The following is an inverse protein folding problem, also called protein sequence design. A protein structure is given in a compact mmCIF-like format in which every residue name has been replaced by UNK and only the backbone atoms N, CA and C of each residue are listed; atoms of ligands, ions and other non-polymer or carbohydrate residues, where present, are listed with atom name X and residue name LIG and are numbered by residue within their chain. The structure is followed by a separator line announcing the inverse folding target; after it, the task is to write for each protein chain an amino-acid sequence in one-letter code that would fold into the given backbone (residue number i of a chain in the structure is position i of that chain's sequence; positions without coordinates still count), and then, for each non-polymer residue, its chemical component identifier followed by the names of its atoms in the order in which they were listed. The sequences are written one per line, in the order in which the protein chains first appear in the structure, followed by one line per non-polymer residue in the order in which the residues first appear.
data_IF_787437584416
#
_entry.id   IF_787437584416
#
_cell.length_a   1.000
_cell.length_b   1.000
_cell.length_c   1.000
_cell.angle_alpha   90.00
_cell.angle_beta   90.00
_cell.angle_gamma   90.00
#
_symmetry.space_group_name_H-M   'P 1'
#
loop_
_entity.id
_entity.type
_entity.pdbx_description
1 polymer ?
#
# COMPACT_ATOMS: atom_id res chain seq x y z
N UNK A 1 13.81 -17.68 5.67
CA UNK A 1 14.94 -18.62 5.64
C UNK A 1 16.48 -17.25 5.45
N UNK A 2 17.06 -17.48 6.72
CA UNK A 2 17.84 -16.04 6.83
C UNK A 2 18.86 -15.84 5.39
N UNK A 3 19.17 -16.65 4.38
CA UNK A 3 19.73 -16.53 3.23
C UNK A 3 19.29 -15.51 2.19
N UNK A 4 17.80 -15.65 2.43
CA UNK A 4 17.04 -15.07 1.31
C UNK A 4 16.65 -13.61 1.66
N UNK A 5 17.75 -12.90 2.84
CA UNK A 5 17.11 -11.41 3.62
C UNK A 5 17.91 -10.83 2.67
N UNK A 6 18.97 -10.68 1.83
CA UNK A 6 20.16 -9.22 1.24
C UNK A 6 19.51 -9.90 -0.28
N UNK A 7 18.95 -10.69 -1.22
CA UNK A 7 17.98 -10.80 -2.32
C UNK A 7 16.90 -10.21 -2.27
N UNK A 8 16.34 -10.39 -0.70
CA UNK A 8 14.38 -10.16 -0.66
C UNK A 8 14.77 -8.41 -0.66
N UNK A 9 15.61 -7.87 0.02
CA UNK A 9 15.96 -6.26 0.23
C UNK A 9 16.38 -5.70 -1.09
N UNK A 10 16.85 -6.62 -1.88
CA UNK A 10 17.34 -6.02 -3.17
C UNK A 10 16.10 -5.98 -3.96
N UNK A 11 15.50 -7.03 -4.02
CA UNK A 11 14.57 -6.86 -4.97
C UNK A 11 13.41 -5.83 -4.54
N UNK A 12 13.02 -5.67 -2.96
CA UNK A 12 12.24 -4.60 -3.41
C UNK A 12 12.86 -3.30 -3.47
N UNK A 13 13.83 -2.83 -3.20
CA UNK A 13 14.46 -1.69 -4.07
C UNK A 13 14.18 -1.99 -5.72
N UNK A 14 14.60 -2.65 -6.23
CA UNK A 14 14.43 -3.08 -7.64
C UNK A 14 12.62 -2.73 -7.76
N UNK A 15 12.13 -2.83 -7.39
CA UNK A 15 10.46 -2.67 -7.65
C UNK A 15 10.26 -1.54 -7.14
N UNK A 16 10.57 -0.73 -6.32
CA UNK A 16 10.60 0.91 -5.82
C UNK A 16 11.33 2.07 -6.80
N UNK A 17 12.75 1.40 -7.50
CA UNK A 17 13.03 1.92 -8.77
C UNK A 17 12.53 1.89 -10.07
N UNK A 18 11.62 0.86 -9.97
CA UNK A 18 10.78 0.72 -10.97
C UNK A 18 9.23 1.46 -11.36
N UNK A 19 8.82 1.48 -10.12
CA UNK A 19 7.94 2.43 -9.37
C UNK A 19 8.23 3.49 -10.21
N UNK A 20 9.73 4.31 -10.21
CA UNK A 20 9.84 5.61 -10.35
C UNK A 20 10.36 5.94 -11.65
N UNK A 21 10.79 5.17 -12.49
CA UNK A 21 10.99 4.98 -13.91
C UNK A 21 10.20 5.27 -14.34
N UNK A 22 8.80 4.42 -13.83
CA UNK A 22 7.69 3.96 -15.12
C UNK A 22 6.61 3.61 -14.58
N UNK A 23 5.70 3.81 -15.15
CA UNK A 23 4.20 3.80 -15.00
C UNK A 23 3.72 2.04 -14.62
N UNK A 24 2.75 2.36 -13.42
CA UNK A 24 2.55 0.48 -13.89
C UNK A 24 1.68 0.32 -15.06
N UNK A 25 1.40 -0.81 -15.55
CA UNK A 25 0.78 -0.91 -16.46
C UNK A 25 -0.81 -1.56 -15.87
N UNK A 26 -1.36 -1.42 -17.24
CA UNK A 26 -3.09 -0.81 -16.71
C UNK A 26 -3.95 -2.15 -16.15
N UNK A 27 -3.39 -2.72 -16.69
CA UNK A 27 -3.41 -4.35 -16.06
C UNK A 27 -3.66 -5.48 -14.59
N UNK A 28 -2.15 -4.42 -14.49
CA UNK A 28 -1.95 -4.92 -13.00
C UNK A 28 -2.50 -3.87 -12.13
N UNK A 29 -2.70 -2.82 -12.23
CA UNK A 29 -3.38 -1.41 -11.63
C UNK A 29 -5.11 -2.03 -11.24
N UNK A 30 -5.37 -2.58 -12.48
CA UNK A 30 -6.64 -3.28 -12.40
C UNK A 30 -6.89 -3.94 -11.66
N UNK A 31 -5.85 -5.12 -11.38
CA UNK A 31 -6.26 -6.31 -10.24
C UNK A 31 -6.13 -5.70 -9.54
N UNK A 32 -5.08 -4.86 -9.15
CA UNK A 32 -4.86 -4.64 -7.50
C UNK A 32 -6.01 -3.62 -7.08
N UNK A 33 -7.14 -3.03 -7.99
CA UNK A 33 -7.82 -2.01 -7.35
C UNK A 33 -8.97 -2.97 -7.54
N UNK A 34 -9.19 -3.85 -8.17
CA UNK A 34 -10.43 -4.67 -8.03
C UNK A 34 -10.04 -5.45 -6.57
N UNK A 35 -8.84 -6.17 -6.11
CA UNK A 35 -8.68 -6.50 -4.89
C UNK A 35 -8.81 -5.62 -3.80
N UNK A 36 -8.50 -4.31 -3.67
CA UNK A 36 -8.75 -3.47 -2.42
C UNK A 36 -9.97 -2.99 -3.33
N UNK A 37 -10.37 -2.86 -3.90
CA UNK A 37 -12.11 -2.52 -3.62
C UNK A 37 -12.89 -3.56 -2.79
N UNK A 38 -12.36 -4.74 -3.48
CA UNK A 38 -12.89 -6.12 -2.45
C UNK A 38 -12.54 -6.07 -1.23
N UNK A 39 -11.28 -5.96 -0.71
CA UNK A 39 -11.13 -5.69 1.24
C UNK A 39 -11.80 -4.96 1.54
N UNK A 40 -12.17 -3.70 0.68
CA UNK A 40 -12.76 -2.15 1.79
C UNK A 40 -14.11 -2.62 1.30
N UNK A 41 -14.88 -3.76 0.51
CA UNK A 41 -16.06 -4.05 0.90
C UNK A 41 -16.01 -5.05 1.82
N UNK A 42 -15.46 -6.09 2.08
CA UNK A 42 -15.52 -7.04 3.43
C UNK A 42 -15.06 -6.13 4.64
N UNK A 43 -14.60 -5.52 4.92
CA UNK A 43 -14.73 -3.83 5.95
C UNK A 43 -15.57 -3.24 6.61
N UNK A 44 -16.98 -3.49 6.16
CA UNK A 44 -18.16 -3.20 5.96
C UNK A 44 -19.61 -3.91 6.10
N UNK A 45 -19.12 -5.67 5.76
CA UNK A 45 -19.85 -6.79 5.65
C UNK A 45 -20.51 -6.23 7.22
N UNK A 46 -20.02 -6.37 8.45
CA UNK A 46 -21.13 -6.70 9.50
C UNK A 46 -20.65 -5.59 10.10
N UNK A 47 -21.92 -5.58 11.23
CA UNK A 47 -21.87 -4.11 12.37
C UNK A 47 -20.88 -4.32 13.06
N UNK A 48 -19.55 -5.45 13.50
CA UNK A 48 -18.83 -5.23 14.55
C UNK A 48 -17.43 -5.01 13.32
N UNK A 49 -17.48 -5.29 12.01
CA UNK A 49 -16.60 -4.53 11.14
C UNK A 49 -16.97 -3.06 11.05
N UNK A 50 -18.28 -2.86 11.01
CA UNK A 50 -18.55 -1.31 10.94
C UNK A 50 -18.02 -0.45 11.75
N UNK A 51 -18.20 -1.32 13.48
CA UNK A 51 -17.83 -0.38 14.86
C UNK A 51 -16.27 -0.06 14.10
N UNK A 52 -15.77 -0.94 14.39
CA UNK A 52 -14.05 -0.76 14.41
C UNK A 52 -13.63 -0.08 13.08
N UNK A 53 -14.33 0.09 11.81
CA UNK A 53 -14.33 1.15 10.94
C UNK A 53 -14.15 2.27 11.59
N UNK A 54 -15.55 3.05 12.59
CA UNK A 54 -15.55 4.07 13.33
C UNK A 54 -14.90 4.37 14.07
N UNK A 55 -14.41 3.26 15.02
CA UNK A 55 -13.25 3.58 16.38
C UNK A 55 -11.99 4.15 15.34
N UNK A 56 -11.73 3.78 14.45
CA UNK A 56 -10.35 3.94 13.12
C UNK A 56 -10.58 5.55 12.92
N UNK A 57 -12.02 5.75 12.70
CA UNK A 57 -12.19 7.61 12.06
C UNK A 57 -12.00 8.17 13.40
N UNK A 58 -12.58 7.81 14.14
CA UNK A 58 -12.81 8.50 15.68
C UNK A 58 -11.36 8.64 16.82
N UNK A 59 -10.17 7.50 16.16
CA UNK A 59 -9.44 7.67 16.80
C UNK A 59 -7.81 8.23 16.14
N UNK A 60 -8.12 8.48 14.58
CA UNK A 60 -6.64 8.97 13.79
C UNK A 60 -7.31 10.27 13.60
N UNK A 61 -8.56 11.06 14.05
CA UNK A 61 -8.73 12.05 14.07
C UNK A 61 -9.40 12.86 12.32
N UNK A 62 -10.03 11.66 11.78
CA UNK A 62 -10.66 11.58 10.60
C UNK A 62 -11.74 12.12 10.61
N UNK A 63 -12.98 12.20 9.68
CA UNK A 63 -14.26 12.65 9.46
C UNK A 63 -14.87 11.31 8.61
N UNK A 64 -16.25 11.43 8.43
CA UNK A 64 -17.28 10.82 8.68
C UNK A 64 -17.04 10.10 7.11
N UNK A 65 -16.14 11.21 6.11
CA UNK A 65 -15.89 10.85 4.74
C UNK A 65 -14.64 10.10 4.58
N UNK A 66 -14.27 9.28 4.98
CA UNK A 66 -13.07 9.44 5.13
C UNK A 66 -12.83 7.74 3.78
N UNK A 67 -13.72 6.76 4.30
CA UNK A 67 -14.29 6.34 3.49
C UNK A 67 -14.31 5.93 2.52
N UNK A 68 -16.03 7.31 1.60
CA UNK A 68 -16.21 7.59 0.40
C UNK A 68 -14.87 8.87 -0.55
N UNK A 69 -13.75 9.02 0.11
CA UNK A 69 -12.88 9.41 -0.29
C UNK A 69 -11.87 8.07 -0.68
N UNK A 70 -11.93 8.01 0.14
CA UNK A 70 -10.70 6.53 -0.06
C UNK A 70 -10.78 5.87 -1.15
N UNK A 71 -12.36 5.09 -0.85
CA UNK A 71 -13.28 4.33 -2.47
C UNK A 71 -12.86 5.05 -3.64
N UNK A 72 -13.13 6.36 -3.61
CA UNK A 72 -13.44 7.32 -4.80
C UNK A 72 -11.32 7.13 -5.09
N UNK A 73 -10.91 7.52 -4.41
CA UNK A 73 -8.91 7.49 -4.54
C UNK A 73 -8.58 6.56 -5.48
N UNK A 74 -8.83 5.08 -4.59
CA UNK A 74 -8.83 3.67 -5.42
C UNK A 74 -9.67 3.13 -7.00
N UNK A 75 -10.63 3.96 -6.96
CA UNK A 75 -11.23 3.70 -8.28
C UNK A 75 -10.79 4.80 -9.05
N UNK A 76 -9.74 5.57 -8.98
CA UNK A 76 -9.57 6.93 -9.70
C UNK A 76 -8.46 6.93 -10.12
N UNK A 77 -7.48 6.51 -9.41
CA UNK A 77 -6.38 6.69 -9.06
C UNK A 77 -5.19 5.98 -10.54
N UNK A 78 -4.62 6.52 -11.30
CA UNK A 78 -3.73 6.80 -12.37
C UNK A 78 -2.51 5.94 -12.21
N UNK A 79 -2.11 5.44 -13.60
CA UNK A 79 -0.83 4.44 -13.20
C UNK A 79 0.00 5.97 -13.44
N UNK A 80 0.30 7.14 -13.55
CA UNK A 80 1.00 8.31 -13.54
C UNK A 80 0.81 9.01 -12.33
N UNK A 81 -0.15 9.07 -11.66
CA UNK A 81 -0.34 9.32 -10.08
C UNK A 81 -0.08 8.13 -8.91
N UNK A 82 0.22 6.89 -9.47
CA UNK A 82 1.30 6.12 -8.82
C UNK A 82 2.84 6.62 -9.13
N UNK A 83 3.05 6.84 -10.56
CA UNK A 83 4.63 6.94 -10.18
C UNK A 83 4.88 8.18 -9.42
N UNK A 84 3.72 9.34 -9.95
CA UNK A 84 4.36 10.29 -9.05
C UNK A 84 4.35 10.10 -7.27
N UNK A 85 3.17 9.78 -6.75
CA UNK A 85 3.08 9.14 -5.29
C UNK A 85 4.55 8.55 -4.95
N UNK A 86 5.15 7.45 -5.76
CA UNK A 86 5.81 6.25 -5.79
C UNK A 86 7.11 7.40 -5.77
N UNK A 87 7.41 8.30 -6.60
CA UNK A 87 9.02 9.26 -6.49
C UNK A 87 8.57 10.17 -5.09
N UNK A 88 7.54 10.70 -4.87
CA UNK A 88 7.57 11.36 -3.34
C UNK A 88 7.57 10.86 -2.18
N UNK A 89 6.80 9.33 -2.22
CA UNK A 89 7.16 9.05 -0.82
C UNK A 89 7.85 7.78 -0.63
N UNK A 90 8.53 7.09 -1.40
CA UNK A 90 9.35 5.90 -1.58
C UNK A 90 10.55 6.05 -1.72
N UNK A 91 11.17 7.21 -1.02
CA UNK A 91 12.28 7.27 -1.24
C UNK A 91 13.60 6.70 -0.81
N UNK A 92 14.41 6.09 -1.39
CA UNK A 92 15.36 4.39 -0.50
C UNK A 92 16.36 5.00 0.57
N UNK A 93 16.27 6.60 0.23
CA UNK A 93 17.22 7.51 1.37
C UNK A 93 16.82 7.74 2.58
N UNK A 94 15.32 7.21 3.15
CA UNK A 94 14.09 7.80 3.63
C UNK A 94 13.81 6.07 4.33
N UNK A 95 13.91 4.91 3.49
CA UNK A 95 13.58 4.01 4.17
C UNK A 95 14.48 3.62 5.36
N UNK A 96 13.95 2.60 6.28
CA UNK A 96 14.12 2.27 7.50
C UNK A 96 14.35 0.56 7.32
N UNK A 97 15.40 0.13 7.08
CA UNK A 97 15.36 -1.67 7.29
C UNK A 97 15.58 -2.03 8.54
N UNK A 98 14.86 -3.06 8.91
CA UNK A 98 14.67 -3.66 10.40
C UNK A 98 14.96 -5.01 9.77
N UNK A 99 16.04 -6.22 10.68
CA UNK A 99 15.71 -7.45 10.52
C UNK A 99 15.63 -7.96 11.41
N UNK A 100 14.72 -8.68 11.66
CA UNK A 100 14.74 -9.94 12.81
C UNK A 100 14.99 -11.19 12.55
N UNK A 101 15.97 -12.04 12.83
CA UNK A 101 15.91 -13.44 13.14
C UNK A 101 17.81 -13.97 12.97
N UNK A 102 18.51 -15.12 12.90
CA UNK A 102 19.62 -15.51 13.50
C UNK A 102 20.14 -14.83 12.17
N UNK A 103 21.36 -13.99 13.30
CA UNK A 103 22.85 -13.49 12.30
C UNK A 103 23.57 -14.88 11.95
N UNK A 104 23.59 -14.35 10.65
CA UNK A 104 24.66 -15.60 9.58
C UNK A 104 25.86 -15.36 9.87
N UNK A 105 26.75 -15.67 10.54
CA UNK A 105 27.80 -15.35 11.00
C UNK A 105 28.62 -15.45 9.81
#
# INVERSE_FOLDING_TARGET
DNEYVEPLIQEVYNEIDKLHREPVPMEELTMVRNYMLGEMCRSYESPFSLADAWIFIATSGLDDQYFSRSLQAVNEVTPQEIQELAQRYLCKETLKEVIAGKKLS
#
